data_IF_707289262354
#
_entry.id   IF_707289262354
#
_cell.length_a   1.000
_cell.length_b   1.000
_cell.length_c   1.000
_cell.angle_alpha   90.00
_cell.angle_beta   90.00
_cell.angle_gamma   90.00
#
_symmetry.space_group_name_H-M   'P 1'
#
loop_
_entity.id
_entity.type
_entity.pdbx_description
1 polymer ?
#
# COMPACT_ATOMS: atom_id res chain seq x y z
N UNK A 1 -3.60 -62.08 42.62
CA UNK A 1 -3.52 -62.24 41.04
C UNK A 1 -3.15 -61.16 40.20
N UNK A 2 -1.99 -61.79 39.53
CA UNK A 2 -1.16 -60.60 38.79
C UNK A 2 -1.60 -61.52 36.77
N UNK A 3 -1.74 -60.45 36.91
CA UNK A 3 -1.77 -60.15 35.36
C UNK A 3 -0.68 -59.27 34.46
N UNK A 4 0.44 -59.68 34.12
CA UNK A 4 1.20 -58.69 33.30
C UNK A 4 0.94 -58.79 32.08
N UNK A 5 0.84 -57.14 31.58
CA UNK A 5 0.55 -57.21 30.37
C UNK A 5 1.71 -57.02 30.22
N UNK A 6 2.39 -57.64 29.20
CA UNK A 6 3.67 -57.33 27.95
C UNK A 6 3.43 -56.19 27.02
N UNK A 7 4.59 -55.21 27.15
CA UNK A 7 5.17 -54.12 26.32
C UNK A 7 5.14 -54.46 24.38
N UNK A 8 3.74 -54.39 24.19
CA UNK A 8 3.91 -54.34 22.32
C UNK A 8 5.18 -53.40 21.48
N UNK A 9 5.98 -54.23 21.28
CA UNK A 9 7.19 -53.35 20.15
C UNK A 9 6.13 -52.27 19.38
N UNK A 10 6.28 -51.05 19.58
CA UNK A 10 6.25 -50.60 18.04
C UNK A 10 7.35 -50.32 17.21
N UNK A 11 7.49 -50.77 15.79
CA UNK A 11 8.28 -50.42 15.08
C UNK A 11 8.97 -49.01 14.82
N UNK A 12 9.79 -48.62 14.87
CA UNK A 12 10.25 -47.43 14.71
C UNK A 12 9.75 -46.75 13.35
N UNK A 13 8.65 -45.56 13.44
CA UNK A 13 7.87 -44.75 12.75
C UNK A 13 9.17 -43.93 11.51
N UNK A 14 8.95 -44.72 10.33
CA UNK A 14 9.56 -44.00 9.17
C UNK A 14 9.74 -42.60 9.21
N UNK A 15 10.56 -41.80 9.68
CA UNK A 15 10.80 -40.51 9.58
C UNK A 15 9.65 -39.52 8.40
N UNK A 16 8.92 -39.08 8.24
CA UNK A 16 8.81 -38.14 7.37
C UNK A 16 9.54 -37.33 6.76
N UNK A 17 9.65 -37.68 5.03
CA UNK A 17 10.89 -36.78 4.43
C UNK A 17 10.86 -35.35 5.03
N UNK A 18 11.95 -34.87 5.49
CA UNK A 18 11.94 -33.63 5.63
C UNK A 18 11.95 -32.97 4.13
N UNK A 19 10.86 -31.41 4.15
CA UNK A 19 10.72 -30.76 2.74
C UNK A 19 11.97 -30.41 2.74
N UNK A 20 12.52 -30.58 1.10
CA UNK A 20 13.87 -30.10 1.01
C UNK A 20 13.45 -28.48 0.74
N UNK A 21 14.90 -27.85 1.29
CA UNK A 21 14.53 -26.32 1.22
C UNK A 21 15.24 -26.39 -0.49
N UNK A 22 13.78 -26.22 -0.62
CA UNK A 22 14.79 -25.31 -2.23
C UNK A 22 14.76 -24.05 -2.28
N UNK A 23 16.02 -23.79 -2.67
CA UNK A 23 16.17 -22.27 -2.75
C UNK A 23 15.18 -21.70 -3.41
N UNK A 24 14.27 -20.42 -3.35
CA UNK A 24 13.58 -19.86 -3.76
C UNK A 24 14.24 -18.82 -4.81
N UNK A 25 14.63 -19.47 -5.79
CA UNK A 25 15.11 -18.38 -6.78
C UNK A 25 14.20 -17.85 -7.59
N UNK A 26 13.91 -16.76 -7.48
CA UNK A 26 13.03 -15.15 -7.83
C UNK A 26 12.76 -15.49 -9.50
N UNK A 27 11.41 -16.08 -9.92
CA UNK A 27 11.01 -16.26 -11.60
C UNK A 27 11.41 -15.36 -12.04
N UNK A 28 12.26 -15.60 -13.11
CA UNK A 28 12.74 -14.84 -14.35
C UNK A 28 11.84 -13.57 -14.57
N UNK A 29 10.71 -13.90 -14.66
CA UNK A 29 9.08 -13.29 -14.85
C UNK A 29 8.83 -11.95 -14.30
N UNK A 30 9.35 -12.39 -12.90
CA UNK A 30 9.21 -11.03 -11.96
C UNK A 30 10.61 -10.29 -12.02
N UNK A 31 11.77 -10.77 -12.21
CA UNK A 31 12.77 -10.00 -12.91
C UNK A 31 12.27 -9.13 -13.90
N UNK A 32 12.22 -9.71 -15.02
CA UNK A 32 12.05 -8.85 -16.36
C UNK A 32 10.48 -7.93 -16.10
N UNK A 33 9.43 -8.14 -15.74
CA UNK A 33 9.01 -7.52 -15.65
C UNK A 33 9.03 -6.10 -14.52
N UNK A 34 9.86 -6.51 -13.03
CA UNK A 34 10.62 -5.22 -12.82
C UNK A 34 11.32 -4.45 -13.44
N UNK A 35 12.39 -5.40 -14.53
CA UNK A 35 13.42 -3.77 -15.23
C UNK A 35 12.52 -3.31 -16.14
N UNK A 36 11.00 -4.05 -16.65
CA UNK A 36 10.43 -3.18 -17.63
C UNK A 36 10.02 -1.86 -17.14
N UNK A 37 9.65 -2.16 -15.83
CA UNK A 37 8.80 -1.14 -15.13
C UNK A 37 9.76 -0.01 -14.95
N UNK A 38 10.88 -0.29 -14.36
CA UNK A 38 12.20 0.59 -14.27
C UNK A 38 12.91 1.33 -15.19
N UNK A 39 12.84 0.83 -16.65
CA UNK A 39 12.90 1.49 -17.65
C UNK A 39 11.68 2.09 -18.42
N UNK A 40 10.26 2.10 -18.27
CA UNK A 40 9.14 2.89 -18.40
C UNK A 40 9.56 4.19 -17.27
N UNK A 41 9.50 4.19 -16.23
CA UNK A 41 9.90 5.20 -15.16
C UNK A 41 11.07 5.77 -15.49
N UNK A 42 12.30 5.13 -15.85
CA UNK A 42 13.30 6.41 -16.62
C UNK A 42 13.55 7.28 -17.78
N UNK A 43 12.76 6.39 -18.53
CA UNK A 43 12.06 7.18 -20.07
C UNK A 43 11.02 7.86 -19.80
N UNK A 44 10.41 7.78 -19.36
CA UNK A 44 9.23 8.61 -18.99
C UNK A 44 9.34 10.02 -19.34
N UNK A 45 9.69 10.88 -18.66
CA UNK A 45 10.48 12.28 -18.38
C UNK A 45 11.01 12.37 -19.77
N UNK A 46 11.69 11.98 -20.52
CA UNK A 46 12.26 12.49 -21.62
C UNK A 46 11.42 12.27 -22.78
N UNK A 47 10.48 11.63 -22.89
CA UNK A 47 9.28 11.35 -23.75
C UNK A 47 8.19 12.32 -23.60
N UNK A 48 7.96 12.46 -22.39
CA UNK A 48 6.40 13.52 -21.78
C UNK A 48 6.83 14.79 -21.96
N UNK A 49 5.70 16.01 -22.26
CA UNK A 49 6.17 17.38 -22.04
C UNK A 49 5.90 18.08 -20.43
N UNK A 50 6.46 18.57 -20.75
CA UNK A 50 6.92 19.32 -18.94
C UNK A 50 5.54 18.93 -18.28
N UNK A 51 4.54 19.98 -18.58
CA UNK A 51 2.99 19.99 -17.69
C UNK A 51 3.03 18.17 -17.35
N UNK A 52 3.39 17.32 -18.36
CA UNK A 52 2.93 15.72 -17.54
C UNK A 52 3.59 15.36 -17.15
N UNK A 53 4.83 15.62 -16.60
CA UNK A 53 5.79 15.40 -16.14
C UNK A 53 5.54 16.15 -14.39
N UNK A 54 5.11 17.07 -14.18
CA UNK A 54 4.55 17.74 -12.89
C UNK A 54 3.16 16.97 -12.97
N UNK A 55 2.72 16.46 -13.71
CA UNK A 55 1.09 15.47 -13.03
C UNK A 55 1.69 13.99 -12.53
N UNK A 56 2.78 13.71 -13.12
CA UNK A 56 3.37 12.30 -12.48
C UNK A 56 4.37 12.51 -11.24
N UNK A 57 4.65 13.56 -10.94
CA UNK A 57 5.35 14.11 -9.60
C UNK A 57 4.40 14.56 -8.83
N UNK A 58 2.72 14.68 -9.23
CA UNK A 58 1.49 14.91 -8.79
C UNK A 58 1.33 13.73 -8.20
N UNK A 59 1.55 12.54 -9.11
CA UNK A 59 0.58 10.96 -8.92
C UNK A 59 1.77 10.34 -7.62
N UNK A 60 3.00 10.58 -7.63
CA UNK A 60 4.06 10.27 -6.78
C UNK A 60 3.56 11.16 -5.37
N UNK A 61 3.57 12.04 -5.10
CA UNK A 61 3.27 12.10 -3.57
C UNK A 61 1.90 12.12 -3.55
N UNK A 62 1.02 11.56 -4.28
CA UNK A 62 -0.34 11.20 -3.85
C UNK A 62 0.01 9.62 -3.63
N UNK A 63 0.71 9.28 -4.05
CA UNK A 63 1.39 7.24 -3.67
C UNK A 63 1.86 7.64 -2.51
N UNK A 64 2.95 8.63 -2.17
CA UNK A 64 3.17 8.35 -0.79
C UNK A 64 2.37 8.44 0.04
N UNK A 65 1.82 9.68 0.17
CA UNK A 65 0.68 9.68 1.19
C UNK A 65 -0.34 8.19 1.13
N UNK A 66 -0.73 7.81 0.00
CA UNK A 66 -1.76 6.86 -0.16
C UNK A 66 -0.88 5.71 0.91
N UNK A 67 0.37 5.43 0.91
CA UNK A 67 1.49 4.69 1.25
C UNK A 67 1.66 4.53 2.31
N UNK A 68 1.24 5.96 3.09
CA UNK A 68 1.08 5.85 4.75
C UNK A 68 0.01 5.74 4.83
N UNK A 69 -1.35 6.20 4.45
CA UNK A 69 -2.91 5.72 4.81
C UNK A 69 -2.90 4.49 4.71
N UNK A 70 -2.41 3.54 3.79
CA UNK A 70 -2.49 1.64 3.56
C UNK A 70 -1.95 1.12 4.40
N UNK A 71 -0.35 1.88 5.68
CA UNK A 71 0.20 1.06 6.49
C UNK A 71 -1.10 1.15 7.59
N UNK A 72 -1.27 2.50 7.78
CA UNK A 72 -2.37 2.65 9.03
C UNK A 72 -3.99 1.78 9.10
N UNK A 73 -4.60 2.27 7.59
CA UNK A 73 -5.70 1.43 7.44
C UNK A 73 -5.60 0.25 6.70
N UNK A 74 -4.94 -0.30 6.23
CA UNK A 74 -5.06 -1.55 5.40
C UNK A 74 -3.82 -2.98 6.25
N UNK A 75 -3.31 -2.24 6.65
CA UNK A 75 -1.88 -3.50 8.00
C UNK A 75 -2.29 -3.28 9.29
N UNK A 76 -3.16 -1.91 10.06
CA UNK A 76 -3.25 -1.72 11.19
C UNK A 76 -4.67 -2.26 11.55
N UNK A 77 -5.78 -2.08 10.21
CA UNK A 77 -6.80 -1.57 10.68
C UNK A 77 -7.99 -0.66 10.86
N UNK A 78 -7.04 0.60 10.84
CA UNK A 78 -7.11 1.78 11.90
C UNK A 78 -7.65 3.09 10.82
N UNK A 79 -8.95 3.21 10.75
CA UNK A 79 -9.52 4.12 9.27
C UNK A 79 -9.46 5.22 9.93
N UNK A 80 -8.66 5.94 9.20
CA UNK A 80 -8.41 7.68 8.83
C UNK A 80 -8.79 8.47 7.74
N UNK A 81 -9.70 9.40 7.99
CA UNK A 81 -9.90 10.49 6.90
C UNK A 81 -9.10 11.40 7.14
N UNK A 82 -8.39 12.20 8.11
CA UNK A 82 -8.04 13.20 8.10
C UNK A 82 -6.67 13.18 7.45
N UNK A 83 -5.89 11.88 6.65
CA UNK A 83 -5.00 12.12 6.19
C UNK A 83 -4.43 13.76 5.00
N UNK A 84 -5.33 14.28 4.58
CA UNK A 84 -5.34 15.56 4.21
C UNK A 84 -4.55 16.24 5.20
N UNK A 85 -4.93 16.78 6.26
CA UNK A 85 -4.51 17.53 7.34
C UNK A 85 -3.22 17.02 7.41
N UNK A 86 -2.92 15.79 7.42
CA UNK A 86 -1.44 15.48 7.53
C UNK A 86 -0.39 15.38 6.93
N UNK A 87 -1.40 15.97 5.17
CA UNK A 87 -0.51 16.01 3.93
C UNK A 87 -0.32 17.42 3.76
N UNK A 88 -1.43 18.12 4.63
CA UNK A 88 -1.42 19.80 4.60
C UNK A 88 -0.61 20.24 5.53
N UNK A 89 -0.50 19.84 6.66
CA UNK A 89 0.58 19.91 7.73
C UNK A 89 1.95 19.54 6.81
N UNK A 90 2.20 18.82 6.33
CA UNK A 90 3.77 18.39 5.97
C UNK A 90 4.36 19.64 4.58
N UNK A 91 3.21 19.96 3.92
CA UNK A 91 3.21 20.73 2.69
C UNK A 91 3.65 22.17 3.16
N UNK A 92 2.90 22.69 4.00
CA UNK A 92 3.12 24.05 5.19
C UNK A 92 4.61 23.86 5.84
N UNK A 93 4.30 22.95 6.22
CA UNK A 93 6.06 23.03 6.97
C UNK A 93 7.16 22.73 6.16
N UNK A 94 6.93 22.60 4.93
CA UNK A 94 8.28 22.77 4.06
C UNK A 94 7.94 23.88 3.75
N UNK A 95 7.12 24.92 3.35
CA UNK A 95 7.14 25.72 2.47
C UNK A 95 7.26 26.97 3.61
N UNK A 96 7.14 27.20 4.80
CA UNK A 96 7.87 27.69 5.91
C UNK A 96 8.63 27.61 5.74
N UNK A 97 10.01 26.59 6.49
CA UNK A 97 11.07 25.99 6.70
C UNK A 97 12.40 26.73 5.39
N UNK A 98 11.07 27.05 4.05
CA UNK A 98 12.04 26.97 2.84
C UNK A 98 11.82 28.95 2.82
N UNK A 99 10.61 29.16 2.90
CA UNK A 99 10.82 30.63 2.83
C UNK A 99 10.95 31.43 3.94
N UNK A 100 10.37 31.14 5.11
CA UNK A 100 10.78 32.42 6.44
C UNK A 100 11.86 31.32 7.36
N UNK A 101 12.30 30.64 7.26
CA UNK A 101 13.77 29.82 8.09
C UNK A 101 14.92 29.78 6.95
N UNK A 102 14.57 29.98 5.67
CA UNK A 102 15.98 29.63 4.53
C UNK A 102 16.69 28.71 4.44
N UNK A 103 15.63 27.42 4.93
CA UNK A 103 16.50 26.20 5.07
C UNK A 103 16.18 25.69 3.47
N UNK A 104 17.22 24.76 3.12
CA UNK A 104 17.73 24.08 1.94
C UNK A 104 16.36 23.21 1.89
N UNK A 105 16.08 22.60 0.61
CA UNK A 105 14.92 21.73 0.07
C UNK A 105 14.96 20.43 0.57
N UNK A 106 15.81 19.79 0.96
CA UNK A 106 16.64 18.68 1.29
C UNK A 106 15.83 18.34 3.06
N UNK A 107 16.78 18.77 3.95
CA UNK A 107 16.12 19.06 5.00
C UNK A 107 14.91 19.44 5.33
N UNK A 108 14.31 20.13 4.76
CA UNK A 108 13.17 20.89 4.70
C UNK A 108 11.92 19.56 4.32
N UNK A 109 11.91 19.23 3.45
CA UNK A 109 11.19 17.65 2.95
C UNK A 109 11.36 16.49 4.53
N UNK A 110 12.77 15.95 4.79
CA UNK A 110 13.03 15.21 6.00
C UNK A 110 12.78 15.63 7.26
N UNK A 111 12.35 17.11 7.42
CA UNK A 111 12.09 18.05 8.80
C UNK A 111 10.40 17.88 8.81
N UNK A 112 9.55 18.29 7.26
CA UNK A 112 8.13 17.90 7.34
C UNK A 112 7.86 16.62 7.58
N UNK A 113 8.70 15.60 7.20
CA UNK A 113 8.24 13.78 7.77
C UNK A 113 8.65 13.95 9.44
N UNK A 114 9.20 14.75 9.74
CA UNK A 114 9.72 14.53 11.49
C UNK A 114 8.27 15.54 12.01
N UNK A 115 8.27 16.20 11.49
CA UNK A 115 6.93 17.12 12.17
C UNK A 115 5.44 16.57 12.23
N UNK A 116 5.33 16.10 10.95
CA UNK A 116 4.16 14.98 11.10
C UNK A 116 4.62 13.90 11.30
N UNK A 117 5.60 13.51 12.00
CA UNK A 117 5.81 12.15 12.77
C UNK A 117 5.11 12.36 14.21
N UNK A 118 5.46 13.78 14.51
CA UNK A 118 5.41 13.89 15.98
C UNK A 118 3.66 14.41 16.13
N UNK A 119 3.45 14.78 15.14
CA UNK A 119 2.09 15.53 14.90
C UNK A 119 0.92 14.05 14.73
N UNK A 120 1.12 13.22 14.09
CA UNK A 120 0.91 11.92 13.99
C UNK A 120 0.73 11.07 15.46
N UNK A 121 1.86 10.96 16.20
CA UNK A 121 2.06 10.70 17.64
C UNK A 121 0.90 11.33 18.48
N UNK A 122 1.29 12.75 18.42
CA UNK A 122 0.17 13.78 19.18
C UNK A 122 -1.83 12.91 19.23
N UNK A 123 -1.97 12.96 17.58
CA UNK A 123 -3.19 12.70 17.34
C UNK A 123 -3.56 11.11 17.61
N UNK A 124 -2.30 9.91 18.04
CA UNK A 124 -2.61 8.94 17.65
C UNK A 124 -2.79 8.36 18.92
N UNK A 125 -2.01 9.37 20.25
CA UNK A 125 -2.54 9.15 21.53
C UNK A 125 -4.08 9.55 21.95
N UNK A 126 -4.76 10.36 21.89
CA UNK A 126 -6.31 9.76 22.17
C UNK A 126 -7.06 8.82 20.84
N UNK A 127 -6.21 8.75 20.30
CA UNK A 127 -6.73 7.33 19.19
C UNK A 127 -7.02 5.67 20.36
N UNK A 128 -6.26 6.02 20.71
CA UNK A 128 -5.80 4.35 21.17
C UNK A 128 -7.49 4.12 22.61
N UNK A 129 -8.18 5.56 22.87
CA UNK A 129 -9.04 5.48 23.69
C UNK A 129 -10.39 5.17 22.64
N UNK A 130 -10.57 5.01 21.25
CA UNK A 130 -11.28 5.79 20.16
C UNK A 130 -11.33 4.43 19.22
N UNK A 131 -12.23 3.59 19.06
CA UNK A 131 -12.02 2.48 18.10
C UNK A 131 -13.04 2.28 17.11
N UNK A 132 -12.38 2.03 15.88
CA UNK A 132 -13.67 1.96 14.51
C UNK A 132 -13.80 3.52 14.63
N UNK A 133 -15.25 3.29 14.07
CA UNK A 133 -15.50 4.74 13.32
C UNK A 133 -15.73 5.76 14.22
N UNK A 134 -15.38 5.82 15.39
CA UNK A 134 -15.16 7.06 16.17
C UNK A 134 -13.90 7.17 15.99
N UNK A 135 -12.94 6.54 15.68
CA UNK A 135 -11.72 6.93 15.34
C UNK A 135 -12.24 8.20 14.19
N UNK A 136 -13.00 7.37 13.07
CA UNK A 136 -12.42 7.98 11.71
C UNK A 136 -13.42 9.49 11.93
N UNK A 137 -14.49 9.52 12.57
CA UNK A 137 -14.83 10.65 12.89
C UNK A 137 -13.92 11.79 13.60
N UNK A 138 -13.22 11.50 14.24
CA UNK A 138 -11.96 12.30 15.33
C UNK A 138 -11.04 12.75 13.84
N UNK A 139 -10.67 11.94 13.25
CA UNK A 139 -9.81 12.50 11.97
C UNK A 139 -10.73 13.27 10.85
N UNK A 140 -12.11 13.11 10.12
CA UNK A 140 -12.66 13.66 9.74
C UNK A 140 -12.71 15.53 10.27
N UNK A 141 -13.52 15.58 11.66
CA UNK A 141 -13.00 16.47 12.01
C UNK A 141 -11.67 17.29 12.21
N UNK A 142 -10.58 16.59 12.01
CA UNK A 142 -8.83 17.08 11.58
C UNK A 142 -8.70 17.40 10.93
N UNK A 143 -9.62 16.75 9.74
CA UNK A 143 -9.71 17.17 8.18
C UNK A 143 -10.07 18.41 8.03
N UNK A 144 -11.55 18.43 7.87
CA UNK A 144 -12.30 19.84 8.28
C UNK A 144 -11.56 20.79 8.86
N UNK A 145 -10.95 21.11 9.86
CA UNK A 145 -10.63 21.84 11.03
C UNK A 145 -9.46 22.21 10.06
N UNK A 146 -8.37 21.90 9.73
CA UNK A 146 -7.05 21.94 9.07
C UNK A 146 -7.50 23.68 8.29
N UNK A 147 -8.16 23.82 7.58
CA UNK A 147 -7.89 24.28 6.47
C UNK A 147 -8.73 25.88 7.25
N UNK A 148 -9.57 25.72 7.83
CA UNK A 148 -9.75 26.50 8.86
C UNK A 148 -8.78 27.32 10.04
N UNK A 149 -7.72 26.11 10.47
CA UNK A 149 -6.62 26.50 11.49
C UNK A 149 -5.83 27.43 10.13
N UNK A 150 -5.49 27.09 9.05
CA UNK A 150 -4.15 27.82 8.15
C UNK A 150 -5.43 29.21 8.17
N UNK A 151 -6.15 29.18 7.59
CA UNK A 151 -7.10 30.69 7.84
C UNK A 151 -6.49 31.69 9.02
N UNK A 152 -6.93 30.67 10.27
CA UNK A 152 -6.97 31.93 11.60
C UNK A 152 -5.83 32.06 11.67
N UNK A 153 -4.55 31.83 11.57
CA UNK A 153 -2.78 31.80 11.52
C UNK A 153 -2.33 32.11 9.98
N UNK A 154 -3.58 33.69 9.72
CA UNK A 154 -2.86 33.76 8.32
C UNK A 154 -1.56 34.45 8.44
N UNK A 155 -1.19 35.39 9.72
CA UNK A 155 0.39 35.90 10.10
C UNK A 155 1.60 35.17 9.53
N UNK A 156 1.56 33.83 9.35
CA UNK A 156 2.73 32.99 9.16
C UNK A 156 2.52 31.92 7.84
N UNK A 157 1.26 31.98 7.92
CA UNK A 157 0.55 30.87 6.83
C UNK A 157 -0.15 31.67 5.63
N UNK A 158 -0.15 32.83 5.61
CA UNK A 158 -0.38 33.50 4.48
C UNK A 158 -1.76 33.46 4.33
N UNK A 159 -2.67 32.82 4.88
CA UNK A 159 -4.54 32.92 5.40
C UNK A 159 -4.66 32.00 4.17
N UNK A 160 -6.21 32.63 3.37
CA UNK A 160 -6.71 32.13 2.58
C UNK A 160 -6.11 32.05 1.16
N UNK A 161 -4.78 33.17 1.11
CA UNK A 161 -3.92 33.62 0.11
C UNK A 161 -2.70 32.47 -0.18
N UNK A 162 -2.85 31.71 0.83
CA UNK A 162 -1.80 30.29 0.92
C UNK A 162 -0.41 31.44 1.04
N UNK A 163 0.65 30.46 0.95
CA UNK A 163 2.12 30.21 0.59
C UNK A 163 3.14 30.27 -0.87
N UNK A 164 3.49 30.70 -1.15
CA UNK A 164 4.56 30.61 -2.40
C UNK A 164 5.88 31.00 -2.19
N UNK A 165 6.28 29.30 -2.42
CA UNK A 165 7.49 29.10 -2.33
C UNK A 165 8.78 29.60 -3.36
N UNK A 166 9.09 30.80 -3.18
CA UNK A 166 9.77 31.39 -3.91
C UNK A 166 11.62 31.45 -3.43
N UNK A 167 12.63 31.45 -3.81
CA UNK A 167 13.89 31.89 -3.54
C UNK A 167 14.48 33.24 -4.33
N UNK A 168 15.10 33.86 -3.25
CA UNK A 168 15.45 35.25 -3.87
C UNK A 168 16.69 35.41 -4.89
N UNK A 169 16.18 35.70 -5.82
CA UNK A 169 17.41 35.68 -7.23
C UNK A 169 18.10 37.20 -7.47
N UNK A 170 18.66 36.96 -7.63
CA UNK A 170 19.75 38.50 -8.02
C UNK A 170 19.14 38.82 -9.39
N UNK A 171 18.52 39.97 -9.81
CA UNK A 171 18.78 40.13 -11.30
C UNK A 171 19.09 41.70 -11.39
N UNK A 172 19.33 42.36 -12.45
CA UNK A 172 20.32 43.22 -12.59
C UNK A 172 19.62 44.87 -12.76
N UNK A 173 18.23 44.29 -12.05
CA UNK A 173 16.92 45.38 -11.71
C UNK A 173 16.58 45.28 -9.82
N UNK A 174 17.25 44.74 -9.13
CA UNK A 174 17.53 43.90 -7.91
C UNK A 174 16.92 42.62 -7.86
N UNK A 175 16.71 42.23 -6.39
CA UNK A 175 16.34 40.58 -5.85
C UNK A 175 14.59 40.59 -6.44
N UNK A 176 15.00 39.39 -7.03
CA UNK A 176 13.38 39.19 -7.72
C UNK A 176 13.23 37.64 -7.04
N UNK A 177 11.57 38.06 -6.40
CA UNK A 177 11.42 36.55 -5.98
C UNK A 177 10.49 35.84 -6.92
N UNK A 178 11.83 34.32 -7.40
CA UNK A 178 10.87 33.54 -8.29
C UNK A 178 10.34 32.19 -7.37
N UNK A 179 9.77 31.57 -8.44
CA UNK A 179 9.37 30.00 -7.94
C UNK A 179 10.40 29.05 -7.77
N UNK A 180 10.53 28.90 -6.20
CA UNK A 180 11.77 27.43 -6.37
C UNK A 180 11.33 26.91 -7.66
N UNK A 181 13.11 26.46 -8.36
CA UNK A 181 13.05 25.39 -9.51
C UNK A 181 14.39 24.76 -8.61
N UNK A 182 14.04 23.63 -8.71
CA UNK A 182 15.45 22.50 -8.69
C UNK A 182 16.03 22.28 -9.72
N UNK A 183 17.10 22.60 -9.75
CA UNK A 183 18.50 22.96 -10.47
C UNK A 183 19.02 21.34 -10.45
N UNK A 184 19.72 21.28 -11.70
CA UNK A 184 20.58 19.59 -11.50
C UNK A 184 21.99 20.27 -11.39
N UNK A 185 22.37 19.61 -10.61
CA UNK A 185 24.22 19.58 -10.38
C UNK A 185 24.83 19.06 -11.89
N UNK A 186 25.11 20.63 -12.34
CA UNK A 186 25.80 20.16 -13.91
C UNK A 186 24.87 20.53 -15.07
N UNK A 187 23.86 21.31 -14.89
CA UNK A 187 22.82 21.53 -15.76
C UNK A 187 22.72 20.64 -16.64
N UNK A 188 22.49 19.19 -16.55
CA UNK A 188 22.31 17.97 -18.02
C UNK A 188 21.24 17.67 -18.01
N UNK A 189 19.88 17.86 -17.20
CA UNK A 189 18.45 17.33 -17.22
C UNK A 189 18.06 18.91 -17.16
N UNK A 190 16.75 19.04 -17.94
CA UNK A 190 15.81 20.03 -17.45
C UNK A 190 15.78 19.97 -16.34
N UNK A 191 15.38 21.32 -15.48
CA UNK A 191 14.39 21.28 -14.54
C UNK A 191 13.27 20.50 -13.73
N UNK A 192 12.11 20.22 -14.27
CA UNK A 192 11.35 19.41 -14.90
C UNK A 192 11.33 17.82 -14.42
N UNK A 193 12.78 17.29 -15.62
CA UNK A 193 13.24 15.69 -15.31
C UNK A 193 13.86 15.81 -14.52
N UNK A 194 14.82 16.82 -13.69
CA UNK A 194 15.77 16.80 -12.40
C UNK A 194 14.47 16.03 -11.20
N UNK A 195 13.49 17.45 -11.09
CA UNK A 195 12.44 16.94 -10.07
C UNK A 195 11.90 15.44 -10.21
N UNK A 196 11.38 15.48 -10.85
CA UNK A 196 11.04 14.24 -11.55
C UNK A 196 11.61 13.11 -10.85
N UNK A 197 13.03 13.02 -10.98
CA UNK A 197 14.22 11.87 -10.69
C UNK A 197 14.15 11.37 -9.34
N UNK A 198 14.68 12.77 -8.85
CA UNK A 198 14.82 12.81 -7.49
C UNK A 198 13.39 12.61 -6.66
N UNK A 199 11.98 13.26 -7.00
CA UNK A 199 10.89 12.50 -6.07
C UNK A 199 10.48 11.33 -6.35
N UNK A 200 10.78 10.64 -7.83
CA UNK A 200 10.99 9.10 -8.28
C UNK A 200 11.72 8.14 -6.67
N UNK A 201 12.79 8.56 -6.39
CA UNK A 201 14.31 8.47 -5.62
C UNK A 201 13.53 8.42 -4.27
N UNK A 202 12.64 9.55 -3.69
CA UNK A 202 11.77 9.72 -2.64
C UNK A 202 10.40 8.86 -2.59
N UNK A 203 10.13 8.34 -3.75
CA UNK A 203 9.23 7.81 -3.50
C UNK A 203 9.52 6.29 -3.81
N UNK A 204 10.23 5.98 -4.44
CA UNK A 204 10.68 4.22 -3.88
C UNK A 204 11.45 4.37 -2.77
N UNK A 205 12.29 4.80 -2.06
CA UNK A 205 12.53 4.70 -0.77
C UNK A 205 11.49 4.82 0.41
N UNK A 206 10.35 5.39 0.12
CA UNK A 206 9.37 5.70 1.09
C UNK A 206 8.91 4.24 0.52
N UNK A 207 8.53 3.54 -0.51
CA UNK A 207 7.91 2.22 -0.49
C UNK A 207 8.72 0.96 -0.55
N UNK A 208 10.08 1.13 -0.28
CA UNK A 208 11.03 0.46 0.34
C UNK A 208 11.51 0.22 1.57
N UNK A 209 11.27 1.51 2.15
CA UNK A 209 11.31 1.33 3.82
C UNK A 209 9.66 0.72 4.13
N UNK A 210 8.41 1.11 3.43
CA UNK A 210 6.91 0.64 4.18
C UNK A 210 7.33 -0.81 4.05
N UNK A 211 7.66 -1.75 2.92
CA UNK A 211 7.83 -2.82 2.29
C UNK A 211 8.85 -3.83 3.80
N UNK A 212 10.03 -3.16 3.85
CA UNK A 212 10.73 -3.62 5.04
C UNK A 212 9.75 -3.33 6.10
N UNK A 213 9.22 -2.76 6.51
CA UNK A 213 8.19 -2.10 7.89
C UNK A 213 7.62 -3.58 7.69
N UNK A 214 6.58 -3.46 6.37
CA UNK A 214 5.43 -4.75 6.20
C UNK A 214 5.79 -6.12 6.40
N UNK A 215 7.40 -6.32 6.33
CA UNK A 215 8.00 -7.75 6.29
C UNK A 215 8.60 -8.11 7.76
N UNK A 216 8.81 -6.95 8.44
CA UNK A 216 9.33 -7.01 9.69
C UNK A 216 8.68 -7.67 10.69
N UNK A 217 9.20 -7.94 12.01
CA UNK A 217 8.39 -8.29 13.15
C UNK A 217 7.11 -6.88 13.59
N UNK A 218 7.37 -6.20 13.63
CA UNK A 218 6.55 -5.36 13.38
C UNK A 218 5.37 -5.09 12.88
N UNK A 219 5.50 -5.63 11.28
CA UNK A 219 4.32 -5.67 10.23
C UNK A 219 3.35 -6.96 10.52
N UNK A 220 4.44 -8.18 11.32
CA UNK A 220 3.47 -8.98 12.03
C UNK A 220 2.50 -8.51 13.26
N UNK A 221 3.37 -7.68 14.08
CA UNK A 221 2.19 -6.89 15.09
C UNK A 221 1.12 -6.28 14.41
N UNK A 222 1.23 -5.86 13.45
CA UNK A 222 0.43 -4.64 12.34
C UNK A 222 -0.83 -5.14 12.86
N UNK A 223 -0.70 -6.60 11.52
CA UNK A 223 -1.52 -7.45 10.94
C UNK A 223 -2.42 -8.29 12.40
N UNK A 224 -1.51 -9.15 13.40
CA UNK A 224 -2.36 -9.62 14.73
C UNK A 224 -2.90 -8.21 15.53
N UNK A 225 -2.97 -7.18 15.48
CA UNK A 225 -3.62 -6.62 15.91
C UNK A 225 -4.84 -5.96 15.49
N UNK A 226 -4.83 -5.85 13.91
CA UNK A 226 -5.81 -5.66 12.84
C UNK A 226 -7.15 -6.94 12.92
N UNK A 227 -6.54 -8.29 12.99
CA UNK A 227 -7.17 -8.92 13.20
C UNK A 227 -7.75 -9.55 14.59
N UNK A 228 -6.86 -9.22 15.46
CA UNK A 228 -7.98 -9.07 16.87
C UNK A 228 -7.23 -8.66 18.16
N UNK A 229 -7.27 -7.39 18.27
CA UNK A 229 -6.43 -6.48 19.72
C UNK A 229 -6.24 -7.35 20.96
N UNK A 230 -7.15 -8.03 21.40
CA UNK A 230 -7.51 -8.74 22.33
C UNK A 230 -5.96 -10.40 22.41
N UNK A 231 -6.68 -10.66 21.38
CA UNK A 231 -5.36 -12.20 21.07
C UNK A 231 -4.02 -11.51 21.06
N UNK A 232 -4.00 -10.33 20.40
CA UNK A 232 -2.99 -9.84 19.96
C UNK A 232 -1.91 -9.42 21.58
N UNK A 233 -2.66 -8.95 22.04
CA UNK A 233 -2.19 -8.59 23.48
C UNK A 233 -2.01 -9.54 24.65
N UNK A 234 -2.82 -11.00 24.35
CA UNK A 234 -2.59 -12.44 24.96
C UNK A 234 -0.84 -12.29 24.66
N UNK A 235 -1.10 -12.61 23.30
CA UNK A 235 0.30 -12.93 22.64
C UNK A 235 1.82 -12.35 22.55
N UNK A 236 1.78 -10.83 23.60
CA UNK A 236 2.51 -10.14 24.25
C UNK A 236 2.96 -9.11 23.57
N UNK A 237 1.61 -8.83 22.54
CA UNK A 237 1.88 -7.24 21.60
C UNK A 237 1.32 -6.12 22.44
N UNK A 238 2.36 -5.24 22.18
CA UNK A 238 1.71 -4.12 23.02
C UNK A 238 0.89 -3.30 22.01
N UNK A 239 -0.06 -3.10 22.19
CA UNK A 239 -0.90 -2.95 20.78
C UNK A 239 -1.31 -1.57 21.10
N UNK A 240 -0.64 -0.72 22.08
CA UNK A 240 -1.01 1.00 22.03
C UNK A 240 0.50 1.20 21.38
N UNK A 241 1.56 0.68 21.64
CA UNK A 241 2.28 1.22 20.93
C UNK A 241 2.19 1.35 19.69
N UNK A 242 2.11 -0.14 19.05
CA UNK A 242 1.80 -0.68 17.70
C UNK A 242 0.88 0.30 17.17
N UNK A 243 -0.06 0.81 17.37
CA UNK A 243 -1.25 1.56 17.16
C UNK A 243 -0.41 3.43 16.95
N UNK A 244 0.19 3.65 18.17
CA UNK A 244 0.63 5.10 18.26
C UNK A 244 1.64 5.10 17.21
N UNK A 245 2.62 4.13 17.56
CA UNK A 245 3.76 4.37 16.41
C UNK A 245 3.48 4.40 14.71
N UNK A 246 2.66 3.17 14.55
CA UNK A 246 1.69 3.01 12.83
C UNK A 246 1.10 4.50 12.59
N UNK A 247 0.50 5.36 13.34
CA UNK A 247 -0.24 6.23 13.23
C UNK A 247 0.99 7.46 12.77
N UNK A 248 2.20 7.32 13.76
CA UNK A 248 2.87 8.43 13.43
C UNK A 248 4.07 8.22 11.98
N UNK A 249 4.43 7.16 11.90
CA UNK A 249 4.90 6.43 10.62
C UNK A 249 3.83 6.93 9.56
N UNK A 250 2.37 6.73 9.52
CA UNK A 250 1.77 6.86 8.81
C UNK A 250 1.76 8.05 8.42
N UNK A 251 1.63 9.15 9.28
CA UNK A 251 1.51 10.73 9.43
C UNK A 251 2.82 11.29 8.55
N UNK A 252 3.71 10.64 9.04
CA UNK A 252 5.27 10.70 8.41
C UNK A 252 5.03 10.69 6.61
N UNK A 253 4.71 9.90 6.36
CA UNK A 253 4.50 9.80 4.68
C UNK A 253 3.67 10.30 4.38
N UNK A 254 2.46 10.60 5.18
CA UNK A 254 1.95 12.03 4.52
C UNK A 254 2.58 12.98 4.49
N UNK A 255 3.17 13.48 5.37
CA UNK A 255 4.28 14.64 5.44
C UNK A 255 4.52 14.70 4.14
N UNK A 256 5.96 13.55 3.69
CA UNK A 256 6.73 13.73 2.83
C UNK A 256 5.63 14.30 1.76
N UNK A 257 4.90 13.03 1.73
CA UNK A 257 3.94 13.69 -0.01
C UNK A 257 3.44 14.73 -0.13
N UNK A 258 3.07 15.60 1.01
CA UNK A 258 3.01 16.79 1.55
C UNK A 258 4.16 17.75 0.56
N UNK A 259 5.18 17.83 1.08
CA UNK A 259 6.10 18.36 0.76
C UNK A 259 6.71 18.21 -0.94
N UNK A 260 6.85 17.06 -1.32
CA UNK A 260 6.58 16.67 -2.44
C UNK A 260 5.62 17.29 -2.84
N UNK A 261 4.80 17.36 -2.85
CA UNK A 261 3.34 18.27 -3.96
C UNK A 261 3.70 19.63 -3.66
N UNK A 262 4.21 20.15 -2.06
CA UNK A 262 4.27 21.82 -2.05
C UNK A 262 5.70 21.93 -3.18
N UNK A 263 6.33 21.35 -3.50
CA UNK A 263 7.57 21.59 -3.63
C UNK A 263 7.37 21.73 -6.06
N UNK A 264 6.20 20.47 -5.80
CA UNK A 264 5.89 20.55 -7.40
C UNK A 264 4.84 21.66 -7.92
N UNK A 265 4.24 22.16 -6.74
CA UNK A 265 3.16 23.02 -7.68
C UNK A 265 4.49 24.81 -6.84
N UNK A 266 5.08 24.94 -6.42
CA UNK A 266 5.49 25.70 -5.65
C UNK A 266 4.65 27.30 -4.89
N UNK A 267 3.60 26.83 -4.40
CA UNK A 267 2.63 27.13 -3.77
C UNK A 267 1.56 26.13 -2.85
N UNK A 268 1.32 26.60 -1.69
CA UNK A 268 0.39 25.91 -1.20
C UNK A 268 -0.84 26.55 -0.92
N UNK A 269 -1.96 26.23 -0.59
CA UNK A 269 -3.44 26.83 -0.71
C UNK A 269 -4.15 25.89 0.58
N UNK A 270 -5.00 26.63 1.62
CA UNK A 270 -5.44 26.15 2.34
C UNK A 270 -6.72 25.05 1.86
N UNK A 271 -7.34 25.36 0.41
CA UNK A 271 -8.14 25.12 -0.28
C UNK A 271 -7.80 23.53 -1.14
N UNK A 272 -6.32 23.78 -0.92
CA UNK A 272 -5.74 22.55 -1.61
C UNK A 272 -5.85 21.13 -0.39
N UNK A 273 -6.15 21.23 0.76
CA UNK A 273 -5.91 20.52 1.77
C UNK A 273 -7.42 20.01 2.46
N UNK A 274 -8.45 20.00 1.56
CA UNK A 274 -9.80 19.75 2.05
C UNK A 274 -10.23 18.15 2.01
N UNK A 275 -11.12 17.94 2.86
CA UNK A 275 -11.59 16.51 3.06
C UNK A 275 -11.50 15.75 1.71
N UNK A 276 -11.88 16.42 1.04
CA UNK A 276 -11.57 15.52 -0.32
C UNK A 276 -10.52 14.92 -0.72
N UNK A 277 -9.21 15.83 -0.63
CA UNK A 277 -7.46 15.33 -0.55
C UNK A 277 -7.99 13.59 0.22
N UNK A 278 -8.40 13.72 1.40
CA UNK A 278 -8.37 12.17 2.19
C UNK A 278 -8.92 11.20 1.24
N UNK A 279 -10.01 11.60 0.73
CA UNK A 279 -11.02 10.82 0.10
C UNK A 279 -10.70 10.28 -1.08
N UNK A 280 -9.22 11.12 -1.88
CA UNK A 280 -8.48 10.65 -2.64
C UNK A 280 -7.35 9.76 -2.38
N UNK A 281 -6.94 9.80 -1.21
CA UNK A 281 -5.97 8.98 -0.49
C UNK A 281 -6.53 7.47 -0.36
N UNK A 282 -7.85 7.85 0.25
CA UNK A 282 -8.89 6.53 0.59
C UNK A 282 -8.83 5.49 -0.96
N UNK A 283 -8.83 6.79 -1.90
CA UNK A 283 -9.31 5.89 -3.47
C UNK A 283 -8.23 5.38 -4.02
N UNK A 284 -6.95 5.80 -3.81
CA UNK A 284 -6.01 5.07 -4.32
C UNK A 284 -5.72 3.70 -3.39
N UNK A 285 -6.02 3.70 -2.09
CA UNK A 285 -5.60 2.85 -1.05
C UNK A 285 -6.52 1.47 -1.81
N UNK A 286 -7.76 1.81 -1.85
CA UNK A 286 -8.79 1.02 -2.42
C UNK A 286 -8.27 0.14 -3.67
N UNK A 287 -8.75 1.01 -4.31
CA UNK A 287 -8.57 0.68 -5.97
C UNK A 287 -7.58 0.29 -6.48
N UNK A 288 -5.97 0.38 -5.24
CA UNK A 288 -4.95 -0.19 -5.63
C UNK A 288 -4.88 -1.92 -4.65
N UNK A 289 -5.62 -1.75 -4.32
CA UNK A 289 -5.67 -2.88 -3.30
C UNK A 289 -5.28 -2.39 -1.57
N UNK A 290 -6.15 -2.59 -0.48
CA UNK A 290 -5.41 -2.29 0.31
C UNK A 290 -4.56 -3.39 1.14
N UNK A 291 -4.10 -3.41 2.16
CA UNK A 291 -2.62 -4.57 2.43
C UNK A 291 -1.85 -5.07 1.57
N UNK A 292 -1.63 -4.22 0.80
CA UNK A 292 -0.56 -4.42 -0.33
C UNK A 292 0.77 -3.23 -0.68
N UNK A 293 1.78 -3.41 -0.41
CA UNK A 293 3.13 -2.38 -0.48
C UNK A 293 2.72 -1.72 -1.68
N UNK A 294 2.61 -2.42 -2.78
CA UNK A 294 2.47 -1.88 -4.17
C UNK A 294 1.19 -1.00 -4.57
N UNK A 295 -0.04 -1.59 -4.11
CA UNK A 295 -0.92 -1.55 -3.92
C UNK A 295 -1.54 0.29 -4.49
N UNK A 296 -0.91 1.14 -3.48
CA UNK A 296 -1.24 2.35 -3.10
C UNK A 296 -0.72 3.32 -4.46
N UNK A 297 0.76 2.98 -5.13
CA UNK A 297 0.85 2.96 -6.24
C UNK A 297 0.27 3.03 -7.24
N UNK A 298 -0.27 1.99 -7.49
CA UNK A 298 -0.98 1.93 -8.67
C UNK A 298 -2.65 2.38 -8.56
N UNK A 299 -3.04 2.40 -7.26
CA UNK A 299 -4.04 3.37 -6.83
C UNK A 299 -3.83 4.46 -7.10
N UNK A 300 -2.68 5.33 -7.04
CA UNK A 300 -2.22 6.80 -6.98
C UNK A 300 -2.65 7.24 -9.36
N UNK A 301 -1.57 6.08 -9.18
CA UNK A 301 -1.82 6.05 -10.81
C UNK A 301 -3.31 6.03 -11.71
N UNK A 302 -3.69 4.71 -11.22
CA UNK A 302 -5.26 5.00 -11.66
C UNK A 302 -5.67 5.93 -11.16
N UNK A 303 -5.75 6.37 -10.33
CA UNK A 303 -6.42 8.11 -10.15
C UNK A 303 -5.90 8.92 -11.01
N UNK A 304 -4.65 9.62 -10.97
CA UNK A 304 -4.32 10.35 -11.93
C UNK A 304 -4.36 10.12 -13.07
N UNK A 305 -4.31 9.13 -13.95
CA UNK A 305 -5.18 8.40 -14.87
C UNK A 305 -6.32 9.00 -15.17
N UNK A 306 -7.06 8.98 -14.41
CA UNK A 306 -8.75 9.34 -14.41
C UNK A 306 -8.53 10.96 -14.23
N UNK A 307 -8.42 11.14 -13.36
CA UNK A 307 -8.13 13.20 -13.21
C UNK A 307 -7.70 13.56 -14.31
N UNK A 308 -6.23 13.18 -14.45
CA UNK A 308 -5.53 14.59 -15.23
C UNK A 308 -5.46 14.37 -17.11
N UNK A 309 -5.83 12.19 -16.92
CA UNK A 309 -6.03 11.95 -18.54
C UNK A 309 -7.50 11.95 -18.94
N UNK A 310 -8.43 11.35 -18.32
CA UNK A 310 -9.68 11.12 -19.09
C UNK A 310 -10.94 12.06 -18.76
N UNK A 311 -10.72 13.11 -17.47
CA UNK A 311 -11.45 13.83 -17.22
C UNK A 311 -11.70 14.64 -18.07
N UNK A 312 -10.25 15.34 -18.83
CA UNK A 312 -10.59 16.30 -19.77
C UNK A 312 -11.11 16.34 -20.93
N UNK A 313 -10.85 14.65 -21.39
CA UNK A 313 -11.81 14.38 -22.48
C UNK A 313 -13.14 14.50 -22.10
N UNK A 314 -13.84 14.17 -21.03
CA UNK A 314 -14.85 14.20 -21.08
C UNK A 314 -15.99 15.36 -21.68
N UNK A 315 -17.00 15.08 -22.44
CA UNK A 315 -18.07 16.32 -22.85
C UNK A 315 -18.40 17.09 -21.99
N UNK A 316 -18.16 18.37 -21.88
CA UNK A 316 -18.21 19.63 -21.07
C UNK A 316 -19.31 19.66 -20.27
N UNK A 317 -20.49 19.37 -20.28
CA UNK A 317 -21.77 18.80 -19.35
C UNK A 317 -21.46 17.34 -18.31
N UNK A 318 -20.45 16.39 -19.25
CA UNK A 318 -19.97 15.41 -17.70
C UNK A 318 -18.59 15.99 -16.42
N UNK A 319 -18.20 17.27 -17.19
CA UNK A 319 -16.92 17.14 -16.86
C UNK A 319 -17.18 18.11 -15.14
N UNK A 320 -18.42 18.79 -14.49
CA UNK A 320 -19.19 19.05 -13.23
C UNK A 320 -19.28 17.77 -12.61
N UNK A 321 -19.57 16.44 -13.41
CA UNK A 321 -19.78 15.01 -12.44
C UNK A 321 -18.70 14.41 -12.13
N UNK A 322 -17.80 14.61 -12.17
CA UNK A 322 -16.12 14.18 -12.67
C UNK A 322 -16.35 13.20 -11.04
N UNK A 323 -16.22 13.90 -10.09
CA UNK A 323 -16.39 13.60 -8.87
C UNK A 323 -17.43 12.10 -8.75
N UNK A 324 -18.91 12.15 -9.53
CA UNK A 324 -19.68 11.27 -9.10
C UNK A 324 -19.13 10.26 -9.91
N UNK A 325 -18.71 10.70 -11.01
CA UNK A 325 -18.49 9.22 -12.20
C UNK A 325 -17.53 8.41 -11.11
N UNK A 326 -16.50 9.20 -10.81
CA UNK A 326 -14.99 8.92 -9.84
C UNK A 326 -15.65 7.83 -8.93
N UNK A 327 -16.69 8.17 -7.76
CA UNK A 327 -17.30 7.41 -7.13
C UNK A 327 -18.21 6.12 -7.33
N UNK A 328 -19.04 6.02 -8.58
CA UNK A 328 -19.62 4.90 -9.28
C UNK A 328 -18.41 4.05 -9.54
N UNK A 329 -17.29 4.60 -10.09
CA UNK A 329 -16.07 3.82 -10.57
C UNK A 329 -15.64 2.75 -9.63
N UNK A 330 -15.52 3.71 -8.44
CA UNK A 330 -15.04 2.91 -7.43
C UNK A 330 -15.71 1.72 -6.42
N UNK A 331 -17.35 2.35 -6.38
CA UNK A 331 -18.31 1.10 -6.32
C UNK A 331 -18.46 0.06 -6.86
N UNK A 332 -18.36 0.36 -7.97
CA UNK A 332 -18.70 -0.94 -9.54
C UNK A 332 -17.03 -1.65 -8.99
N UNK A 333 -15.80 -1.02 -8.54
CA UNK A 333 -14.52 -1.65 -8.24
C UNK A 333 -14.55 -2.64 -7.28
N UNK A 334 -15.31 -1.82 -5.59
CA UNK A 334 -15.27 -2.42 -4.62
C UNK A 334 -15.98 -3.94 -4.71
N UNK A 335 -17.19 -3.48 -5.69
CA UNK A 335 -18.25 -4.95 -6.12
C UNK A 335 -17.62 -5.66 -6.79
N UNK A 336 -16.67 -5.84 -8.14
CA UNK A 336 -16.15 -6.59 -9.11
C UNK A 336 -14.91 -7.10 -8.22
N UNK A 337 -13.91 -6.46 -7.73
CA UNK A 337 -12.48 -6.75 -7.05
C UNK A 337 -12.38 -5.99 -6.06
N UNK A 338 -12.78 -7.27 -4.57
CA UNK A 338 -12.84 -6.38 -3.24
C UNK A 338 -11.59 -6.02 -2.52
N UNK A 339 -10.65 -6.65 -3.97
CA UNK A 339 -8.95 -6.83 -3.15
C UNK A 339 -8.61 -5.87 -3.42
N UNK A 340 -9.28 -4.97 -4.68
CA UNK A 340 -8.13 -4.25 -5.53
C UNK A 340 -7.83 -4.39 -6.84
N UNK A 341 -7.48 -3.87 -7.86
CA UNK A 341 -6.31 -4.07 -8.92
C UNK A 341 -5.02 -5.28 -8.70
N UNK A 342 -4.23 -4.97 -7.43
CA UNK A 342 -3.66 -6.05 -6.98
C UNK A 342 -4.26 -7.70 -6.65
N UNK A 343 -5.38 -7.33 -6.14
CA UNK A 343 -5.96 -8.82 -5.47
C UNK A 343 -6.40 -9.37 -7.05
N UNK A 344 -7.08 -9.04 -7.75
CA UNK A 344 -7.94 -9.23 -8.88
C UNK A 344 -6.12 -10.10 -9.56
N UNK A 345 -5.12 -9.54 -10.08
CA UNK A 345 -4.30 -9.92 -10.66
C UNK A 345 -3.60 -11.24 -9.61
N UNK A 346 -3.84 -11.03 -8.25
CA UNK A 346 -3.08 -12.10 -7.44
C UNK A 346 -4.34 -13.10 -7.98
N UNK A 347 -5.50 -13.78 -7.70
CA UNK A 347 -6.70 -14.33 -7.89
C UNK A 347 -6.09 -15.12 -9.63
N UNK A 348 -6.05 -14.42 -10.45
CA UNK A 348 -6.06 -14.37 -11.50
C UNK A 348 -4.41 -15.26 -12.01
N UNK A 349 -3.44 -15.05 -11.20
CA UNK A 349 -2.52 -15.49 -11.47
C UNK A 349 -2.43 -16.80 -10.07
N UNK A 350 -3.19 -16.86 -9.31
CA UNK A 350 -3.82 -18.19 -8.35
C UNK A 350 -4.39 -18.78 -9.24
N UNK A 351 -5.35 -18.63 -9.60
CA UNK A 351 -6.44 -19.79 -10.96
C UNK A 351 -5.56 -19.96 -11.96
N UNK A 352 -4.59 -19.63 -12.44
CA UNK A 352 -3.77 -20.10 -13.52
C UNK A 352 -2.67 -20.77 -13.34
N UNK A 353 -2.21 -20.60 -11.70
CA UNK A 353 -1.34 -21.67 -11.36
C UNK A 353 -2.29 -23.05 -10.95
N UNK A 354 -2.81 -23.04 -10.03
CA UNK A 354 -3.88 -24.16 -10.13
C UNK A 354 -3.94 -25.08 -11.08
N UNK A 355 -4.71 -24.65 -11.81
CA UNK A 355 -4.92 -24.91 -13.46
C UNK A 355 -3.75 -25.73 -14.17
N UNK A 356 -2.47 -25.06 -13.90
CA UNK A 356 -1.10 -25.42 -14.38
C UNK A 356 -1.18 -26.97 -13.31
N UNK A 357 -1.31 -26.73 -12.17
CA UNK A 357 -0.81 -27.80 -11.12
C UNK A 357 -1.47 -29.03 -11.47
N UNK A 358 -2.81 -28.77 -11.69
CA UNK A 358 -4.33 -29.55 -12.00
C UNK A 358 -3.53 -30.48 -13.54
N UNK A 359 -3.29 -29.99 -14.27
CA UNK A 359 -2.53 -30.50 -15.62
C UNK A 359 -1.56 -30.91 -15.69
N UNK A 360 -0.61 -30.77 -14.70
CA UNK A 360 0.38 -31.71 -14.32
C UNK A 360 0.14 -32.69 -13.12
N UNK A 361 -0.43 -32.53 -12.65
CA UNK A 361 -1.01 -34.25 -11.66
C UNK A 361 -2.26 -35.07 -12.92
N UNK A 362 -2.47 -34.59 -13.73
CA UNK A 362 -3.29 -35.95 -14.76
C UNK A 362 -2.35 -35.87 -15.79
N UNK A 363 -1.68 -35.54 -16.23
CA UNK A 363 -0.31 -35.85 -16.73
C UNK A 363 0.49 -37.10 -16.55
N UNK A 364 -0.24 -37.76 -15.23
CA UNK A 364 0.70 -39.18 -14.58
C UNK A 364 2.24 -39.42 -14.96
N UNK A 365 2.84 -39.75 -13.25
CA UNK A 365 4.63 -40.44 -13.82
C UNK A 365 3.98 -41.23 -15.60
N UNK A 366 5.26 -41.33 -16.02
CA UNK A 366 5.28 -42.22 -17.51
C UNK A 366 5.43 -43.70 -16.57
N UNK A 367 4.25 -44.46 -16.67
CA UNK A 367 4.07 -45.55 -16.42
C UNK A 367 5.48 -46.99 -17.13
N UNK A 368 6.88 -46.72 -16.56
CA UNK A 368 7.22 -47.65 -16.60
C UNK A 368 7.04 -49.15 -16.71
N UNK A 369 6.80 -49.44 -17.89
CA UNK A 369 6.32 -50.43 -18.46
C UNK A 369 7.53 -51.38 -18.22
N UNK A 370 8.41 -52.08 -16.95
CA UNK A 370 9.34 -53.10 -17.23
C UNK A 370 8.35 -53.96 -17.32
N UNK A 371 8.62 -54.95 -18.53
CA UNK A 371 8.13 -55.87 -18.63
C UNK A 371 8.87 -56.98 -17.66
N UNK A 372 8.60 -57.89 -17.17
CA UNK A 372 8.92 -59.19 -16.18
C UNK A 372 8.31 -59.85 -16.60
N UNK A 373 7.82 -61.22 -17.45
CA UNK A 373 7.68 -62.46 -18.03
C UNK A 373 8.38 -63.17 -17.18
N UNK A 374 7.70 -63.57 -15.81
CA UNK A 374 7.91 -64.92 -15.63
C UNK A 374 6.85 -65.46 -15.22
N UNK A 375 5.98 -66.51 -16.22
CA UNK A 375 5.80 -67.74 -16.06
C UNK A 375 5.82 -68.40 -14.80
N UNK A 376 4.23 -68.64 -13.77
CA UNK A 376 4.09 -69.27 -12.76
C UNK A 376 2.20 -69.82 -12.68
N UNK A 377 2.39 -70.72 -13.68
CA UNK A 377 0.98 -71.82 -12.64
C UNK A 377 1.09 -72.01 -11.77
N UNK A 378 0.26 -72.37 -10.83
CA UNK A 378 -0.33 -73.22 -10.08
C UNK A 378 -1.79 -72.58 -9.59
N UNK A 379 -2.56 -73.79 -9.70
CA UNK A 379 -3.98 -74.20 -9.47
C UNK A 379 -4.90 -73.91 -8.56
N UNK A 380 -6.09 -73.65 -9.25
CA UNK A 380 -7.25 -73.91 -8.79
C UNK A 380 -7.53 -74.96 -7.77
N UNK A 381 -8.25 -74.38 -6.97
CA UNK A 381 -9.39 -75.53 -6.28
C UNK A 381 -10.21 -74.91 -5.06
N UNK A 382 -11.35 -74.57 -4.95
CA UNK A 382 -12.33 -75.13 -3.78
C UNK A 382 -12.44 -73.51 -2.85
N UNK A 383 -13.65 -72.95 -2.81
CA UNK A 383 -14.98 -73.66 -2.05
C UNK A 383 -15.67 -72.47 -1.41
N UNK A 384 -16.98 -72.23 -2.33
CA UNK A 384 -18.51 -72.14 -1.41
C UNK A 384 -18.52 -70.85 -0.18
N UNK A 385 -19.08 -69.79 -0.67
CA UNK A 385 -20.21 -69.88 0.09
C UNK A 385 -20.43 -69.37 1.68
N UNK A 386 -20.74 -68.56 2.14
CA UNK A 386 -22.17 -68.34 2.95
C UNK A 386 -22.73 -66.93 3.12
N UNK A 387 -23.39 -66.59 2.62
CA UNK A 387 -24.11 -65.31 3.63
C UNK A 387 -25.59 -66.38 3.98
N UNK A 388 -26.35 -65.54 5.64
CA UNK A 388 -27.17 -64.73 5.22
C UNK A 388 -27.03 -64.10 6.63
N UNK A 389 -28.24 -63.02 6.74
CA UNK A 389 -28.53 -62.18 7.66
C UNK A 389 -28.55 -60.61 7.75
N UNK A 390 -30.16 -60.13 7.48
CA UNK A 390 -31.08 -59.26 7.72
C UNK A 390 -31.39 -59.65 9.41
N UNK A 391 -31.40 -58.42 10.04
CA UNK A 391 -32.16 -57.77 11.25
C UNK A 391 -32.57 -56.47 11.14
N UNK A 392 -33.34 -56.24 10.63
CA UNK A 392 -34.05 -54.63 10.75
C UNK A 392 -34.48 -54.88 12.43
N UNK A 393 -34.78 -53.37 12.71
CA UNK A 393 -35.31 -53.15 14.03
C UNK A 393 -35.00 -51.06 14.18
N UNK A 394 -35.48 -50.35 13.75
CA UNK A 394 -36.82 -50.33 14.47
C UNK A 394 -36.79 -49.57 16.12
N UNK A 395 -37.45 -47.62 15.96
CA UNK A 395 -37.67 -47.46 16.87
C UNK A 395 -37.46 -46.43 17.93
N UNK A 396 -37.48 -45.10 18.26
CA UNK A 396 -38.05 -44.59 19.51
C UNK A 396 -36.64 -43.89 20.21
N UNK A 397 -36.99 -42.56 20.21
CA UNK A 397 -37.75 -41.76 20.92
C UNK A 397 -36.95 -39.99 20.33
#
# INVERSE_FOLDING_TARGET
MSELIAPGGGAPGAAAPVPSTTSRRLPVSRIVAGLVVAVVLVVLPFVSPPFRVEQFVGWMALAIAACGLNLLTGYNGQISVGHGALYGTGAYATALLITDAGWPVWPSVAAAGVICFVVGVAIGLPALRIKGLYLALVTLAVATLFPLLIEQFSSFTGGGSGLSITTPTESPRGTIDRPIRLESPGGSLEPDQWKYFVFLVITVVVFVLTRNIVRSRTGRSLVAVRDNETAAEVSGVHVARVKILTFGVSAAMAGIGGAVFALNNARVNPSSFTIVVSIYFLIAVVVGGAASVIGPAIGAVAYGVFIDVLSPELPERFKPATPVILGILLIVLMLVAPGGIVGLWRSVTAKRAAKRAHAAASAGPPVSVTGDTTVGAVDATTAQATTPGQTTNQEDT
#
